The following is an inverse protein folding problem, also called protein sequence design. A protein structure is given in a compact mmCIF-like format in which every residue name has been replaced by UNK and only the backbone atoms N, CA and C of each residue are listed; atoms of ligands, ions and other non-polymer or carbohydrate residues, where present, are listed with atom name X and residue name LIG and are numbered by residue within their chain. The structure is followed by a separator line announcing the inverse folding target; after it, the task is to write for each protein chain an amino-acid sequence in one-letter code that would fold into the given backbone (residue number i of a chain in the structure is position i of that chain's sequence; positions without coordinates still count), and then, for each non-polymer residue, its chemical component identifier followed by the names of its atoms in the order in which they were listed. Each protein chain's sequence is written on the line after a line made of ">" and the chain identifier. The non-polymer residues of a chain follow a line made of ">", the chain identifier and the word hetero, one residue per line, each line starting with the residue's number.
data_IF_758950819470
#
_entry.id   IF_758950819470
#
_cell.length_a   1.000
_cell.length_b   1.000
_cell.length_c   1.000
_cell.angle_alpha   90.00
_cell.angle_beta   90.00
_cell.angle_gamma   90.00
#
_symmetry.space_group_name_H-M   'P 1'
#
loop_
_entity.id
_entity.type
_entity.pdbx_description
1 polymer ?
#
# COMPACT_ATOMS: atom_id res chain seq x y z
N UNK A 1 -12.46 12.65 -57.57
CA UNK A 1 -13.52 13.63 -56.99
C UNK A 1 -14.25 12.87 -55.86
N UNK A 2 -14.64 13.92 -54.40
CA UNK A 2 -15.47 13.98 -53.49
C UNK A 2 -14.53 13.25 -52.49
N UNK A 3 -14.53 13.93 -51.03
CA UNK A 3 -14.97 14.98 -51.06
C UNK A 3 -14.53 14.72 -49.06
N UNK A 4 -14.43 16.17 -48.57
CA UNK A 4 -13.52 16.23 -47.31
C UNK A 4 -14.47 15.89 -46.02
N UNK A 5 -13.74 15.54 -45.13
CA UNK A 5 -13.83 15.94 -43.52
C UNK A 5 -13.07 15.31 -42.67
N UNK A 6 -12.28 16.23 -42.21
CA UNK A 6 -12.16 17.32 -41.05
C UNK A 6 -12.95 16.67 -40.02
N UNK A 7 -12.42 17.00 -38.56
CA UNK A 7 -11.05 17.78 -37.76
C UNK A 7 -11.07 16.71 -36.23
N UNK A 8 -9.98 17.22 -36.10
CA UNK A 8 -8.92 16.71 -34.28
C UNK A 8 -9.92 16.56 -33.19
N UNK A 9 -8.99 15.44 -32.24
CA UNK A 9 -8.90 16.14 -31.25
C UNK A 9 -7.53 15.39 -30.53
N UNK A 10 -6.35 15.93 -30.87
CA UNK A 10 -4.96 15.62 -29.97
C UNK A 10 -5.37 16.73 -28.63
N UNK A 11 -6.26 16.32 -27.65
CA UNK A 11 -5.86 16.47 -26.24
C UNK A 11 -5.69 15.77 -25.45
N UNK A 12 -5.30 14.42 -24.65
CA UNK A 12 -4.15 15.24 -23.57
C UNK A 12 -3.32 13.89 -23.30
N UNK A 13 -2.20 14.15 -23.47
CA UNK A 13 -1.20 13.80 -22.77
C UNK A 13 -1.10 14.09 -21.16
N UNK A 14 -0.27 13.28 -20.43
CA UNK A 14 -0.35 13.39 -19.45
C UNK A 14 -1.51 13.16 -18.10
N UNK A 15 -1.88 12.03 -17.66
CA UNK A 15 -1.89 11.47 -16.08
C UNK A 15 -1.20 10.40 -16.20
N UNK A 16 0.38 10.30 -15.95
CA UNK A 16 1.03 10.89 -14.83
C UNK A 16 0.52 9.89 -13.35
N UNK A 17 0.93 8.77 -13.34
CA UNK A 17 1.68 8.27 -12.49
C UNK A 17 1.52 8.89 -10.80
N UNK A 18 0.57 8.35 -10.32
CA UNK A 18 -0.05 8.20 -9.03
C UNK A 18 -1.10 7.83 -8.96
N UNK A 19 -1.08 6.36 -8.90
CA UNK A 19 -2.30 5.58 -8.62
C UNK A 19 -1.70 5.05 -6.78
N UNK A 20 -1.15 5.37 -6.42
CA UNK A 20 -0.49 5.28 -5.17
C UNK A 20 -1.68 4.83 -3.68
N UNK A 21 -1.67 3.87 -3.27
CA UNK A 21 -1.80 3.82 -2.00
C UNK A 21 -3.31 4.42 -1.69
N UNK A 22 -3.92 3.57 -2.35
CA UNK A 22 -5.60 3.82 -2.27
C UNK A 22 -6.44 2.72 -1.79
N UNK A 23 -6.27 1.63 -1.07
CA UNK A 23 -6.83 0.36 -0.58
C UNK A 23 -7.24 0.86 0.47
N UNK A 24 -8.06 1.51 1.04
CA UNK A 24 -8.85 2.34 2.30
C UNK A 24 -10.38 2.00 1.69
N UNK A 25 -11.19 1.04 2.22
CA UNK A 25 -12.91 0.79 2.39
C UNK A 25 -13.65 1.82 1.16
N UNK A 26 -14.31 0.86 0.52
CA UNK A 26 -15.64 0.48 -0.22
C UNK A 26 -16.69 0.78 0.91
N UNK A 27 -16.56 1.80 1.87
CA UNK A 27 -18.34 2.22 2.76
C UNK A 27 -19.02 2.71 2.12
N UNK A 28 -20.24 2.52 1.82
CA UNK A 28 -21.31 3.60 1.01
C UNK A 28 -21.01 5.07 0.80
N UNK A 29 -20.93 5.47 -0.14
CA UNK A 29 -20.51 6.84 -0.70
C UNK A 29 -21.83 7.67 -0.17
N UNK A 30 -22.62 7.66 1.05
CA UNK A 30 -22.96 9.22 1.61
C UNK A 30 -21.86 10.35 1.38
N UNK A 31 -21.84 11.28 0.94
CA UNK A 31 -21.22 12.38 0.88
C UNK A 31 -20.68 12.98 1.87
N UNK A 32 -20.30 12.90 3.01
CA UNK A 32 -20.28 13.60 4.40
C UNK A 32 -19.01 14.69 3.84
N UNK A 33 -19.59 15.23 3.53
CA UNK A 33 -18.68 16.75 3.27
C UNK A 33 -18.48 17.54 4.74
N UNK A 34 -17.34 16.61 5.08
CA UNK A 34 -16.13 17.44 6.67
C UNK A 34 -15.68 18.96 5.87
N UNK A 35 -16.08 19.67 6.60
CA UNK A 35 -15.66 21.56 6.45
C UNK A 35 -14.01 21.49 7.02
N UNK A 36 -13.81 20.53 7.89
CA UNK A 36 -12.54 20.05 8.40
C UNK A 36 -12.23 18.92 8.59
N UNK A 37 -10.65 18.34 8.63
CA UNK A 37 -9.92 17.11 8.11
C UNK A 37 -10.05 16.38 9.66
N UNK A 38 -10.14 17.29 10.54
CA UNK A 38 -10.35 17.03 11.97
C UNK A 38 -11.64 16.46 12.71
N UNK A 39 -12.51 17.04 11.61
CA UNK A 39 -14.01 16.56 11.89
C UNK A 39 -14.18 14.81 11.45
N UNK A 40 -13.18 14.73 10.46
CA UNK A 40 -13.37 13.43 9.58
C UNK A 40 -12.46 12.20 10.63
N UNK A 41 -11.82 12.54 11.69
CA UNK A 41 -11.14 12.02 11.92
C UNK A 41 -11.18 12.06 13.64
N UNK A 42 -12.03 10.77 13.92
CA UNK A 42 -12.29 10.85 15.92
C UNK A 42 -10.70 10.11 16.50
N UNK A 43 -10.71 10.16 17.50
CA UNK A 43 -9.94 9.33 18.02
C UNK A 43 -9.12 8.22 18.02
N UNK A 44 -10.24 7.18 17.95
CA UNK A 44 -9.85 5.58 17.11
C UNK A 44 -9.20 5.66 15.90
N UNK A 45 -9.87 6.36 14.97
CA UNK A 45 -9.32 6.50 13.71
C UNK A 45 -8.28 7.41 13.51
N UNK A 46 -7.58 8.30 14.51
CA UNK A 46 -6.29 8.72 14.35
C UNK A 46 -5.15 8.01 15.06
N UNK A 47 -5.57 6.78 16.26
CA UNK A 47 -4.69 5.97 16.76
C UNK A 47 -4.74 4.55 15.71
N UNK A 48 -5.39 4.53 14.84
CA UNK A 48 -5.56 3.00 13.89
C UNK A 48 -4.77 3.60 13.03
N UNK A 49 -4.86 5.07 11.96
CA UNK A 49 -3.90 5.59 10.69
C UNK A 49 -2.61 5.85 11.70
N UNK A 50 -2.03 5.94 12.70
CA UNK A 50 -0.86 5.99 13.76
C UNK A 50 -0.55 5.10 13.65
N UNK A 51 -0.92 3.72 13.74
CA UNK A 51 -0.42 2.31 14.10
C UNK A 51 -0.58 1.89 12.46
N UNK A 52 -1.10 2.18 11.86
CA UNK A 52 -0.64 1.53 10.62
C UNK A 52 0.82 2.49 9.73
N UNK A 53 0.30 3.88 10.16
CA UNK A 53 1.91 4.42 9.47
C UNK A 53 3.00 3.85 10.07
N UNK A 54 3.48 3.50 11.78
CA UNK A 54 4.45 3.19 12.43
C UNK A 54 4.59 1.45 11.80
N UNK A 55 3.55 1.19 11.00
CA UNK A 55 4.00 -0.44 10.76
C UNK A 55 4.63 -0.57 9.10
N UNK A 56 4.13 0.68 8.45
CA UNK A 56 4.65 0.75 7.25
C UNK A 56 5.87 1.80 7.39
N UNK A 57 6.14 2.25 7.85
CA UNK A 57 7.60 2.60 8.77
C UNK A 57 8.63 1.38 8.61
N UNK A 58 8.05 0.79 9.61
CA UNK A 58 9.33 -0.80 9.92
C UNK A 58 9.34 -1.44 8.92
N UNK A 59 8.03 -1.98 8.10
CA UNK A 59 8.44 -2.54 6.80
C UNK A 59 9.45 -2.30 5.72
N UNK A 60 9.56 -0.60 5.51
CA UNK A 60 9.93 -0.04 5.18
C UNK A 60 11.85 0.03 5.54
N UNK A 61 11.97 0.00 6.56
CA UNK A 61 12.91 -0.22 7.20
C UNK A 61 13.83 -2.27 7.58
N UNK A 62 12.51 -2.77 7.73
CA UNK A 62 13.00 -4.31 7.32
C UNK A 62 13.27 -4.10 5.20
N UNK A 63 12.77 -3.72 4.61
CA UNK A 63 12.77 -3.75 2.89
C UNK A 63 13.62 -3.35 2.82
N UNK A 64 14.70 -2.53 3.28
CA UNK A 64 15.75 -1.68 2.82
C UNK A 64 17.11 -2.80 3.37
N UNK A 65 16.68 -3.05 4.94
CA UNK A 65 18.11 -3.60 4.99
C UNK A 65 18.00 -5.34 4.81
N UNK A 66 16.55 -5.52 4.18
CA UNK A 66 16.89 -6.77 4.24
C UNK A 66 17.00 -8.04 4.90
N UNK A 67 16.66 -7.68 6.03
CA UNK A 67 16.83 -8.36 7.17
C UNK A 67 15.67 -8.07 8.22
N UNK A 68 14.78 -8.87 9.38
CA UNK A 68 14.14 -8.58 10.68
C UNK A 68 15.31 -9.06 11.50
N UNK A 69 15.84 -7.86 12.79
CA UNK A 69 16.87 -7.71 13.67
C UNK A 69 15.87 -8.16 14.83
N UNK A 70 14.52 -8.39 14.86
CA UNK A 70 13.94 -8.59 16.30
C UNK A 70 12.72 -9.32 16.19
N UNK A 71 12.15 -9.52 17.17
CA UNK A 71 10.38 -10.51 17.04
C UNK A 71 9.69 -9.34 16.70
N UNK A 72 9.72 -7.81 16.98
CA UNK A 72 8.83 -7.34 16.99
C UNK A 72 8.88 -6.42 15.23
N UNK A 73 9.66 -6.47 15.08
CA UNK A 73 10.19 -6.54 13.69
C UNK A 73 9.46 -7.85 12.68
N UNK A 74 9.48 -8.87 13.16
CA UNK A 74 8.95 -9.69 12.58
C UNK A 74 7.35 -10.04 12.73
N UNK A 75 6.69 -9.60 13.66
CA UNK A 75 5.37 -9.45 13.98
C UNK A 75 4.91 -8.06 12.75
N UNK A 76 5.86 -7.39 12.84
CA UNK A 76 5.39 -6.38 11.45
C UNK A 76 5.50 -6.72 10.31
N UNK A 77 6.27 -7.53 10.12
CA UNK A 77 6.05 -8.24 8.71
C UNK A 77 5.29 -8.91 8.56
N UNK A 78 5.46 -9.87 9.49
CA UNK A 78 3.78 -10.81 9.34
C UNK A 78 2.61 -10.59 9.41
N UNK A 79 2.23 -9.29 10.27
CA UNK A 79 0.73 -8.27 9.89
C UNK A 79 0.90 -7.86 8.26
N UNK A 80 1.83 -7.24 8.19
CA UNK A 80 2.27 -6.98 6.65
C UNK A 80 1.81 -7.88 5.47
N UNK A 81 2.26 -8.87 5.75
CA UNK A 81 2.06 -10.22 4.87
C UNK A 81 0.29 -10.60 4.94
N UNK A 82 -0.09 -10.43 6.05
CA UNK A 82 -1.82 -10.93 6.38
C UNK A 82 -2.37 -9.86 5.45
N UNK A 83 -2.22 -8.08 5.31
CA UNK A 83 -2.29 -7.06 4.59
C UNK A 83 -2.45 -7.33 3.60
N UNK A 84 -1.71 -7.29 2.73
CA UNK A 84 -0.89 -7.83 1.21
C UNK A 84 -1.39 -9.34 0.66
N UNK A 85 -2.65 -10.24 1.67
CA UNK A 85 -2.80 -11.65 1.23
C UNK A 85 -3.89 -11.37 -0.12
N UNK A 86 -3.55 -12.22 -1.10
CA UNK A 86 -3.83 -12.19 -2.53
C UNK A 86 -3.70 -11.26 -3.23
N UNK A 87 -2.58 -10.63 -3.19
CA UNK A 87 -1.69 -9.26 -3.43
C UNK A 87 -1.44 -10.54 -5.07
N UNK A 88 -1.64 -10.19 -6.25
CA UNK A 88 -0.68 -10.21 -7.45
C UNK A 88 0.57 -10.70 -7.88
N UNK A 89 0.64 -11.86 -8.10
CA UNK A 89 2.50 -11.63 -8.12
C UNK A 89 3.17 -10.98 -8.89
N UNK A 90 2.97 -9.98 -10.07
CA UNK A 90 3.67 -9.32 -10.90
C UNK A 90 3.31 -7.60 -10.35
N UNK A 91 2.36 -7.36 -9.56
CA UNK A 91 1.83 -6.18 -8.99
C UNK A 91 3.31 -5.51 -7.81
N UNK A 92 3.47 -4.44 -7.45
CA UNK A 92 3.75 -4.21 -6.69
C UNK A 92 3.73 -4.75 -5.33
N UNK A 93 2.66 -4.70 -5.17
CA UNK A 93 1.96 -5.66 -3.58
C UNK A 93 2.41 -6.98 -3.73
N UNK A 94 2.87 -7.89 -4.64
CA UNK A 94 2.67 -9.12 -5.09
C UNK A 94 4.31 -8.93 -4.85
N UNK A 95 5.11 -8.48 -5.49
CA UNK A 95 6.32 -8.24 -5.07
C UNK A 95 7.25 -7.64 -3.76
N UNK A 96 6.63 -6.78 -2.97
CA UNK A 96 6.72 -6.61 -1.50
C UNK A 96 6.25 -7.74 -0.78
N UNK A 97 5.37 -8.47 -1.08
CA UNK A 97 4.67 -9.19 -0.28
C UNK A 97 5.39 -10.92 -0.66
N UNK A 98 6.61 -11.13 -1.65
CA UNK A 98 7.20 -11.74 -2.13
C UNK A 98 8.68 -11.75 -1.13
N UNK A 99 9.28 -11.03 -1.30
CA UNK A 99 10.37 -10.05 -0.34
C UNK A 99 10.09 -10.17 0.81
N UNK A 100 8.97 -9.83 1.25
CA UNK A 100 8.53 -9.80 2.93
C UNK A 100 8.64 -11.79 3.47
N UNK A 101 7.74 -12.42 2.81
CA UNK A 101 8.09 -14.08 3.03
C UNK A 101 9.31 -14.48 2.67
N UNK A 102 10.04 -14.04 1.59
CA UNK A 102 11.93 -14.50 1.82
C UNK A 102 12.59 -13.93 3.40
N UNK A 103 12.36 -12.79 4.04
CA UNK A 103 13.04 -11.95 4.78
C UNK A 103 12.61 -12.79 6.23
N UNK A 104 11.22 -12.73 5.88
CA UNK A 104 10.45 -13.92 7.15
C UNK A 104 10.91 -15.50 7.43
N UNK A 105 11.03 -16.08 6.14
CA UNK A 105 11.96 -17.40 6.14
C UNK A 105 13.13 -17.62 6.63
N UNK A 106 14.03 -16.55 6.37
CA UNK A 106 15.25 -16.17 6.74
C UNK A 106 15.47 -16.33 8.21
N UNK A 107 14.49 -15.16 8.72
CA UNK A 107 14.47 -14.91 10.01
C UNK A 107 13.89 -16.44 10.47
N UNK A 108 13.49 -17.00 10.51
CA UNK A 108 12.94 -18.31 11.23
C UNK A 108 13.87 -19.35 11.42
N UNK A 109 14.41 -19.62 10.00
CA UNK A 109 15.18 -20.74 9.43
C UNK A 109 16.29 -20.31 11.15
N UNK A 110 16.50 -19.20 11.64
CA UNK A 110 17.70 -19.24 12.05
C UNK A 110 17.42 -19.43 13.88
N UNK A 111 16.09 -20.21 13.73
CA UNK A 111 15.81 -21.07 14.92
C UNK A 111 15.25 -22.40 14.74
N UNK A 112 15.26 -23.56 13.66
CA UNK A 112 14.53 -24.11 13.45
C UNK A 112 16.35 -25.06 13.32
N UNK A 113 17.51 -24.99 13.26
CA UNK A 113 18.39 -25.50 13.32
C UNK A 113 18.85 -25.81 14.54
#
# INVERSE_FOLDING_TARGET
>A
MNKKSSLKTEVANKKTAESTVNRCFAQNEESINYDNIFDAVNEEKATFLKDDSDLLIAIRDILTECKISNSVEHQFALKRIEQLWGAKPDTALGKELNKLADIVCKYEEQFLS
#
